data_IF_688788623680
#
_entry.id   IF_688788623680
#
_cell.length_a   1.000
_cell.length_b   1.000
_cell.length_c   1.000
_cell.angle_alpha   90.00
_cell.angle_beta   90.00
_cell.angle_gamma   90.00
#
_symmetry.space_group_name_H-M   'P 1'
#
loop_
_entity.id
_entity.type
_entity.pdbx_description
1 polymer ?
#
# COMPACT_ATOMS: atom_id res chain seq x y z
N UNK A 1 -9.35 1.77 18.62
CA UNK A 1 -7.86 1.83 18.56
C UNK A 1 -6.86 2.71 19.27
N UNK A 2 -5.91 1.85 19.92
CA UNK A 2 -5.16 2.54 20.58
C UNK A 2 -4.10 4.12 20.03
N UNK A 3 -4.69 5.18 20.85
CA UNK A 3 -3.37 6.42 20.33
C UNK A 3 -2.10 6.10 20.25
N UNK A 4 -1.51 5.09 20.92
CA UNK A 4 -0.03 5.04 20.59
C UNK A 4 0.46 4.04 19.31
N UNK A 5 -0.90 3.23 18.82
CA UNK A 5 -1.01 2.38 17.47
C UNK A 5 -0.70 3.73 16.21
N UNK A 6 -1.86 4.77 16.68
CA UNK A 6 -2.05 5.87 15.75
C UNK A 6 -0.76 7.07 15.21
N UNK A 7 -0.72 6.85 16.44
CA UNK A 7 1.03 7.92 16.47
C UNK A 7 1.94 7.03 16.12
N UNK A 8 2.29 5.43 16.12
CA UNK A 8 3.41 4.90 15.41
C UNK A 8 2.74 5.03 13.93
N UNK A 9 1.67 4.39 13.53
CA UNK A 9 1.25 4.84 11.95
C UNK A 9 1.68 6.31 11.38
N UNK A 10 1.30 7.31 12.21
CA UNK A 10 1.70 8.66 11.65
C UNK A 10 3.10 8.96 11.54
N UNK A 11 3.93 8.30 12.32
CA UNK A 11 5.34 8.18 12.06
C UNK A 11 5.56 7.80 11.22
N UNK A 12 5.28 6.55 10.62
CA UNK A 12 6.07 5.74 9.30
C UNK A 12 5.00 6.83 8.00
N UNK A 13 4.15 7.40 8.53
CA UNK A 13 3.29 8.29 7.15
C UNK A 13 4.49 9.39 6.93
N UNK A 14 4.64 9.58 7.95
CA UNK A 14 5.94 11.32 7.81
C UNK A 14 6.89 10.47 6.53
N UNK A 15 7.67 9.71 7.19
CA UNK A 15 8.76 8.16 6.65
C UNK A 15 8.21 8.86 5.06
N UNK A 16 7.71 8.17 4.53
CA UNK A 16 6.78 7.71 3.16
C UNK A 16 6.46 8.95 2.97
N UNK A 17 6.20 10.19 3.54
CA UNK A 17 5.46 11.64 2.77
C UNK A 17 7.25 11.92 2.66
N UNK A 18 8.44 11.77 3.60
CA UNK A 18 9.53 12.26 3.18
C UNK A 18 10.65 11.46 1.92
N UNK A 19 10.50 10.12 1.65
CA UNK A 19 10.58 9.64 1.14
C UNK A 19 9.98 9.73 -0.28
N UNK A 20 9.04 10.34 -0.37
CA UNK A 20 8.00 10.18 -1.76
C UNK A 20 8.57 12.07 -2.46
N UNK A 21 8.92 12.65 -1.49
CA UNK A 21 9.16 14.03 -1.54
C UNK A 21 8.23 15.04 -1.69
N UNK A 22 8.40 16.66 -1.58
CA UNK A 22 7.77 17.44 -1.89
C UNK A 22 6.74 17.53 -2.19
N UNK A 23 6.49 16.90 -3.48
CA UNK A 23 5.76 17.24 -4.75
C UNK A 23 4.62 16.49 -4.40
N UNK A 24 5.06 15.18 -3.96
CA UNK A 24 3.88 14.13 -3.30
C UNK A 24 3.10 14.76 -2.11
N UNK A 25 2.25 14.36 -2.59
CA UNK A 25 1.08 14.06 -1.10
C UNK A 25 0.23 12.52 -0.69
N UNK A 26 0.51 12.53 1.06
CA UNK A 26 -0.38 11.30 1.49
C UNK A 26 -1.31 11.78 2.44
N UNK A 27 -2.55 11.93 1.35
CA UNK A 27 -3.91 12.88 2.07
C UNK A 27 -4.85 11.57 3.23
N UNK A 28 -4.94 10.50 3.00
CA UNK A 28 -5.50 10.14 3.59
C UNK A 28 -5.28 8.83 4.01
N UNK A 29 -5.69 8.06 4.93
CA UNK A 29 -5.55 6.31 5.21
C UNK A 29 -6.69 5.49 5.84
N UNK A 30 -7.36 4.68 5.01
CA UNK A 30 -8.61 4.14 5.11
C UNK A 30 -7.95 2.40 5.46
N UNK A 31 -8.59 2.47 6.59
CA UNK A 31 -8.69 0.98 6.76
C UNK A 31 -9.94 0.08 6.45
N UNK A 32 -9.69 -1.15 5.68
CA UNK A 32 -10.90 -1.38 5.30
C UNK A 32 -10.85 -3.33 5.45
N UNK A 33 -11.68 -3.95 5.82
CA UNK A 33 -12.23 -5.27 5.15
C UNK A 33 -13.22 -5.76 3.97
N UNK A 34 -12.57 -6.63 3.71
CA UNK A 34 -13.47 -6.61 2.48
C UNK A 34 -14.23 -7.93 2.69
N UNK A 35 -15.38 -8.23 2.06
CA UNK A 35 -15.85 -9.79 2.23
C UNK A 35 -15.33 -10.60 1.68
N UNK A 36 -14.12 -10.95 0.74
CA UNK A 36 -13.89 -11.98 0.98
C UNK A 36 -12.52 -12.39 2.15
N UNK A 37 -12.57 -11.44 2.91
CA UNK A 37 -11.99 -11.83 4.39
C UNK A 37 -10.80 -11.43 3.91
N UNK A 38 -10.09 -10.69 3.27
CA UNK A 38 -8.74 -10.00 3.30
C UNK A 38 -9.19 -8.37 4.10
N UNK A 39 -7.75 -8.31 4.19
CA UNK A 39 -8.05 -6.78 5.50
C UNK A 39 -6.78 -6.20 4.94
N UNK A 40 -6.93 -4.79 4.87
CA UNK A 40 -5.99 -3.64 4.46
C UNK A 40 -5.89 -2.59 4.32
N UNK A 41 -4.63 -2.11 4.32
CA UNK A 41 -4.79 -0.37 4.45
C UNK A 41 -4.23 0.38 2.89
N UNK A 42 -4.98 1.03 2.73
CA UNK A 42 -5.37 2.02 1.36
C UNK A 42 -4.54 3.47 1.88
N UNK A 43 -3.56 3.91 1.17
CA UNK A 43 -2.94 4.99 1.12
C UNK A 43 -3.43 6.11 0.23
N UNK A 44 -4.05 7.19 0.73
CA UNK A 44 -4.58 7.76 -1.15
C UNK A 44 -3.52 9.03 -1.13
N UNK A 45 -2.93 8.82 -2.24
CA UNK A 45 -1.96 9.73 -2.76
C UNK A 45 -2.05 10.41 -3.53
N UNK A 46 -1.44 11.57 -3.97
CA UNK A 46 -1.28 12.78 -5.09
C UNK A 46 0.43 13.19 -5.35
N UNK A 47 0.59 13.70 -6.57
CA UNK A 47 1.60 14.22 -7.13
C UNK A 47 2.81 12.36 -7.62
N UNK A 48 2.27 11.57 -7.40
CA UNK A 48 3.02 10.20 -7.44
C UNK A 48 3.04 10.17 -8.67
N UNK A 49 4.00 9.19 -9.12
CA UNK A 49 4.21 8.43 -9.95
C UNK A 49 4.79 6.77 -9.53
N UNK A 50 4.69 5.70 -10.63
CA UNK A 50 5.38 4.48 -9.94
C UNK A 50 6.80 4.64 -9.89
N UNK A 51 7.28 5.51 -10.69
CA UNK A 51 8.87 5.50 -10.61
C UNK A 51 9.35 6.01 -9.28
N UNK A 52 8.32 6.70 -8.42
CA UNK A 52 9.08 7.79 -7.20
C UNK A 52 8.94 6.40 -5.96
N UNK A 53 8.44 5.68 -6.35
CA UNK A 53 7.97 4.55 -5.47
C UNK A 53 9.77 3.65 -5.12
N UNK A 54 9.89 4.18 -3.96
CA UNK A 54 11.49 3.12 -3.74
C UNK A 54 10.99 2.66 -2.25
N UNK A 55 11.99 1.83 -2.40
CA UNK A 55 12.39 0.67 -1.15
C UNK A 55 11.72 0.72 0.48
N UNK A 56 12.34 2.59 0.14
CA UNK A 56 12.60 2.99 1.54
C UNK A 56 10.78 3.47 1.21
N UNK A 57 10.19 3.86 0.51
CA UNK A 57 8.90 4.08 0.61
C UNK A 57 7.96 2.99 1.02
N UNK A 58 8.39 1.76 0.00
CA UNK A 58 7.71 0.45 0.56
C UNK A 58 7.61 -0.13 2.04
N UNK A 59 8.78 0.27 2.36
CA UNK A 59 9.19 -0.45 3.92
C UNK A 59 8.64 0.33 4.76
N UNK A 60 8.21 1.97 4.77
CA UNK A 60 7.29 2.51 5.50
C UNK A 60 5.65 2.51 5.69
N UNK A 61 5.43 1.80 4.24
CA UNK A 61 4.00 1.71 4.41
C UNK A 61 3.80 0.12 4.47
N UNK A 62 4.26 -0.61 4.73
CA UNK A 62 4.48 -2.16 5.63
C UNK A 62 4.74 -1.88 6.73
N UNK A 63 5.18 -1.16 7.45
CA UNK A 63 5.27 -0.59 8.75
C UNK A 63 4.29 0.29 9.19
N UNK A 64 4.00 0.91 8.81
CA UNK A 64 2.13 1.79 8.72
C UNK A 64 1.31 0.59 8.53
N UNK A 65 1.14 -0.36 7.77
CA UNK A 65 -0.09 -1.49 7.83
C UNK A 65 0.14 -2.50 9.14
N UNK A 66 1.51 -2.89 9.69
CA UNK A 66 1.62 -3.52 10.71
C UNK A 66 1.54 -2.96 12.20
N UNK A 67 1.47 -1.71 11.73
CA UNK A 67 0.98 -0.84 13.13
C UNK A 67 -0.13 -0.60 12.98
N UNK A 68 -1.17 -0.52 12.05
CA UNK A 68 -2.86 -0.69 12.21
C UNK A 68 -2.85 -2.31 12.53
N UNK A 69 -2.33 -3.44 12.42
CA UNK A 69 -2.67 -4.85 12.65
C UNK A 69 -3.03 -5.13 11.50
N UNK A 70 -2.24 -5.36 10.72
CA UNK A 70 -2.68 -5.44 8.97
C UNK A 70 -0.79 -6.14 8.74
N UNK A 71 -0.88 -7.42 8.11
CA UNK A 71 0.16 -8.22 7.78
C UNK A 71 0.24 -7.90 6.33
N UNK A 72 1.23 -7.84 5.73
CA UNK A 72 1.82 -7.33 4.37
C UNK A 72 2.04 -8.13 3.74
N UNK A 73 1.23 -9.16 3.60
CA UNK A 73 1.26 -10.45 2.18
C UNK A 73 1.29 -9.88 1.13
N UNK A 74 0.95 -8.35 0.38
CA UNK A 74 1.15 -7.63 -0.70
C UNK A 74 0.93 -6.11 -0.38
N UNK A 75 1.86 -5.37 -0.98
CA UNK A 75 2.11 -4.33 -1.47
C UNK A 75 1.83 -3.75 -2.95
N UNK A 76 0.54 -3.40 -3.32
CA UNK A 76 0.34 -2.64 -4.68
C UNK A 76 -0.13 -1.44 -4.62
N UNK A 77 0.03 -0.78 -6.06
CA UNK A 77 -0.22 0.17 -6.63
C UNK A 77 -1.14 0.42 -7.21
N UNK A 78 -2.86 1.35 -6.86
CA UNK A 78 -3.30 1.23 -7.91
C UNK A 78 -2.83 2.47 -9.58
N UNK A 79 -3.26 2.28 -10.45
CA UNK A 79 -2.82 3.83 -11.37
C UNK A 79 -4.12 4.17 -12.08
N UNK A 80 -3.79 5.27 -12.83
CA UNK A 80 -4.73 5.41 -13.55
C UNK A 80 -4.49 4.79 -14.87
N UNK A 81 -4.83 3.53 -15.34
CA UNK A 81 -5.23 3.18 -16.28
C UNK A 81 -4.30 4.08 -17.70
N UNK A 82 -3.60 3.18 -18.11
CA UNK A 82 -2.73 3.97 -19.48
C UNK A 82 -1.80 4.86 -18.92
N UNK A 83 -1.13 5.15 -17.85
CA UNK A 83 -0.42 5.76 -17.24
C UNK A 83 0.38 5.17 -16.34
N UNK A 84 1.47 6.51 -15.46
CA UNK A 84 3.02 5.93 -14.67
C UNK A 84 1.52 6.54 -12.76
N UNK A 85 0.25 7.14 -13.55
CA UNK A 85 0.20 8.56 -12.01
C UNK A 85 -0.35 7.17 -10.93
N UNK A 86 -0.19 7.30 -9.83
CA UNK A 86 -0.17 6.41 -8.82
C UNK A 86 -1.87 7.23 -8.11
N UNK A 87 -2.88 6.22 -7.94
CA UNK A 87 -4.05 6.94 -7.11
C UNK A 87 -3.82 6.72 -5.56
N UNK A 88 -3.75 5.20 -5.57
CA UNK A 88 -3.19 5.15 -3.93
C UNK A 88 -2.15 4.07 -3.95
N UNK A 89 -1.57 3.70 -2.74
CA UNK A 89 -0.20 2.91 -2.57
C UNK A 89 -1.38 1.71 -1.23
N UNK A 90 -1.16 0.32 -1.28
CA UNK A 90 -2.17 -0.32 -0.60
C UNK A 90 -1.07 -1.43 0.08
N UNK A 91 -1.64 -2.10 1.29
CA UNK A 91 -0.91 -2.91 2.49
C UNK A 91 -1.70 -3.56 2.33
N UNK A 92 -2.17 -5.30 1.95
CA UNK A 92 -2.99 -6.20 2.55
C UNK A 92 -2.43 -7.30 2.75
N UNK A 93 -3.40 -7.78 4.01
CA UNK A 93 -3.14 -9.55 4.39
C UNK A 93 -4.44 -10.01 3.14
N UNK A 94 -3.95 -10.73 2.62
CA UNK A 94 -4.34 -12.17 1.86
C UNK A 94 -5.14 -13.03 2.39
N UNK A 95 -6.36 -13.59 1.80
CA UNK A 95 -7.10 -14.28 2.12
C UNK A 95 -6.38 -15.45 1.34
N UNK A 96 -7.18 -16.93 1.30
CA UNK A 96 -6.59 -18.07 0.28
C UNK A 96 -6.53 -17.74 -1.44
N UNK A 97 -7.92 -17.06 -1.32
CA UNK A 97 -8.38 -17.06 -2.74
C UNK A 97 -7.48 -15.73 -3.49
N UNK A 98 -7.82 -14.66 -2.68
CA UNK A 98 -6.93 -13.60 -3.12
C UNK A 98 -5.05 -13.73 -3.39
N UNK A 99 -4.63 -14.62 -2.57
CA UNK A 99 -3.06 -15.05 -2.72
C UNK A 99 -3.10 -15.52 -3.55
N UNK A 100 -4.06 -16.49 -4.45
CA UNK A 100 -3.78 -16.97 -5.89
C UNK A 100 -4.26 -15.84 -6.44
N UNK A 101 -4.99 -15.04 -6.56
CA UNK A 101 -5.31 -14.07 -7.85
C UNK A 101 -3.70 -12.74 -7.81
N UNK A 102 -3.83 -12.98 -6.39
CA UNK A 102 -1.98 -11.84 -6.69
C UNK A 102 -0.99 -12.68 -7.17
N UNK A 103 -0.49 -13.83 -7.40
CA UNK A 103 0.45 -14.63 -7.42
C UNK A 103 0.41 -14.83 -9.54
N UNK A 104 -0.53 -14.03 -9.68
CA UNK A 104 -0.81 -13.82 -11.79
C UNK A 104 0.23 -12.82 -11.82
N UNK A 105 0.75 -12.31 -13.32
CA UNK A 105 1.58 -11.38 -13.45
C UNK A 105 1.21 -10.09 -13.24
N UNK A 106 -0.31 -9.82 -13.75
CA UNK A 106 -1.06 -8.90 -13.01
C UNK A 106 -2.50 -9.15 -12.72
N UNK A 107 -2.55 -9.06 -11.31
CA UNK A 107 -4.43 -9.51 -10.90
C UNK A 107 -5.55 -8.54 -11.92
N UNK A 108 -4.88 -7.29 -12.31
CA UNK A 108 -5.85 -6.52 -12.49
C UNK A 108 -5.50 -5.31 -13.56
N UNK A 109 -5.62 -4.54 -14.55
CA UNK A 109 -5.14 -3.71 -15.53
C UNK A 109 -4.40 -2.35 -14.72
N UNK A 110 -5.67 -1.91 -13.53
CA UNK A 110 -5.17 -0.63 -13.04
C UNK A 110 -4.10 -1.33 -11.75
N UNK A 111 -4.15 -2.28 -11.33
CA UNK A 111 -3.21 -2.76 -10.36
C UNK A 111 -1.27 -2.93 -10.76
N UNK A 112 -0.61 -2.49 -9.90
CA UNK A 112 0.87 -2.89 -9.99
C UNK A 112 1.14 -3.02 -8.30
N UNK A 113 1.91 -4.79 -8.95
CA UNK A 113 2.00 -5.40 -7.45
C UNK A 113 3.43 -5.02 -7.36
N UNK A 114 3.87 -4.04 -5.97
CA UNK A 114 5.33 -3.82 -5.76
C UNK A 114 6.34 -4.67 -5.11
N UNK A 115 5.67 -5.39 -4.44
CA UNK A 115 6.29 -6.34 -3.40
C UNK A 115 5.25 -7.17 -2.64
N UNK A 116 5.34 -8.00 -2.32
CA UNK A 116 4.66 -9.76 -1.80
C UNK A 116 4.18 -10.52 -3.33
N UNK A 117 3.08 -10.94 -2.82
CA UNK A 117 2.44 -12.33 -3.95
C UNK A 117 3.23 -12.79 -5.12
N UNK A 118 4.85 -12.94 -5.01
CA UNK A 118 5.24 -13.69 -5.74
C UNK A 118 6.17 -14.67 -4.74
N UNK A 119 6.62 -15.67 -4.22
CA UNK A 119 7.82 -16.23 -3.78
C UNK A 119 8.76 -15.95 -5.47
N UNK A 120 9.85 -15.10 -5.12
CA UNK A 120 10.72 -14.82 -6.61
C UNK A 120 11.34 -16.64 -6.89
#
# INVERSE_FOLDING_TARGET
>A
MSKKLLRRCAAQLKRVQDALGDDAVVSEVDLFVARCGCVGVVFMVRGVELRDISDEVLDGLEEAGKALGVRPDVVYARVVPGTQVVIDLAVRTLCDTCRREFSGEEPRPDLKVLRGATER
#
